data_IF_891772043472
#
_entry.id   IF_891772043472
#
_cell.length_a   1.000
_cell.length_b   1.000
_cell.length_c   1.000
_cell.angle_alpha   90.00
_cell.angle_beta   90.00
_cell.angle_gamma   90.00
#
_symmetry.space_group_name_H-M   'P 1'
#
loop_
_entity.id
_entity.type
_entity.pdbx_description
1 polymer ?
#
# COMPACT_ATOMS: atom_id res chain seq x y z
N UNK A 1 27.25 -29.20 2.58
CA UNK A 1 28.28 -27.92 2.14
C UNK A 1 26.83 -27.11 1.97
N UNK A 2 26.52 -25.96 3.22
CA UNK A 2 25.53 -24.57 2.77
C UNK A 2 25.79 -23.71 2.45
N UNK A 3 25.63 -23.71 0.88
CA UNK A 3 25.68 -22.14 0.59
C UNK A 3 24.92 -21.61 1.34
N UNK A 4 25.89 -20.55 2.21
CA UNK A 4 25.50 -19.01 2.40
C UNK A 4 24.93 -18.52 1.56
N UNK A 5 23.37 -17.88 1.72
CA UNK A 5 22.98 -16.97 0.46
C UNK A 5 23.49 -15.26 1.15
N UNK A 6 24.62 -15.53 0.92
CA UNK A 6 25.00 -13.97 0.93
C UNK A 6 23.66 -12.77 0.47
N UNK A 7 23.56 -12.06 2.30
CA UNK A 7 22.73 -11.00 1.72
C UNK A 7 22.37 -9.84 0.75
N UNK A 8 21.43 -10.79 -0.63
CA UNK A 8 21.22 -10.01 -1.94
C UNK A 8 20.60 -8.81 -0.64
N UNK A 9 21.36 -7.64 -1.14
CA UNK A 9 20.12 -6.13 -0.76
C UNK A 9 18.86 -6.44 -1.47
N UNK A 10 17.93 -6.36 -0.86
CA UNK A 10 16.76 -5.82 -1.39
C UNK A 10 16.64 -4.19 -2.43
N UNK A 11 16.48 -4.86 -3.60
CA UNK A 11 16.02 -3.39 -4.20
C UNK A 11 14.82 -2.71 -3.67
N UNK A 12 15.32 -1.72 -2.61
CA UNK A 12 14.65 -0.70 -2.16
C UNK A 12 14.24 0.52 -3.23
N UNK A 13 13.03 1.01 -3.92
CA UNK A 13 13.01 1.90 -5.04
C UNK A 13 12.94 1.11 -6.19
N UNK A 14 12.85 2.47 -7.18
CA UNK A 14 12.78 2.16 -8.51
C UNK A 14 14.31 1.61 -8.89
N UNK A 15 13.60 0.61 -9.96
CA UNK A 15 15.16 -0.14 -10.65
C UNK A 15 16.13 0.86 -11.15
N UNK A 16 17.86 1.16 -11.64
CA UNK A 16 18.61 1.35 -12.15
C UNK A 16 18.50 0.63 -13.25
N UNK A 17 17.90 2.14 -14.34
CA UNK A 17 17.89 1.35 -15.82
C UNK A 17 16.68 1.50 -16.59
N UNK A 18 16.74 0.78 -17.66
CA UNK A 18 15.25 0.33 -18.06
C UNK A 18 14.56 -0.96 -17.55
N UNK A 19 13.14 -0.96 -17.32
CA UNK A 19 12.61 -2.74 -17.07
C UNK A 19 13.18 -3.56 -18.05
N UNK A 20 13.86 -4.36 -17.08
CA UNK A 20 14.09 -6.35 -17.25
C UNK A 20 12.44 -6.76 -17.63
N UNK A 21 12.59 -7.38 -18.51
CA UNK A 21 11.31 -8.35 -19.06
C UNK A 21 10.36 -7.97 -20.22
N UNK A 22 9.39 -8.27 -20.92
CA UNK A 22 8.96 -8.39 -22.02
C UNK A 22 8.34 -6.52 -22.01
N UNK A 23 8.22 -5.90 -23.07
CA UNK A 23 8.03 -4.61 -22.79
C UNK A 23 6.48 -4.04 -22.31
N UNK A 24 5.67 -5.17 -22.44
CA UNK A 24 4.40 -5.49 -21.88
C UNK A 24 4.28 -5.73 -20.59
N UNK A 25 4.76 -6.11 -19.45
CA UNK A 25 4.65 -6.70 -18.18
C UNK A 25 5.34 -5.08 -17.55
N UNK A 26 4.36 -4.88 -16.48
CA UNK A 26 4.55 -3.67 -15.56
C UNK A 26 5.69 -4.33 -14.65
N UNK A 27 6.31 -3.31 -13.97
CA UNK A 27 7.49 -2.83 -13.13
C UNK A 27 6.50 -3.28 -11.58
N UNK A 28 6.36 -4.81 -11.11
CA UNK A 28 6.14 -5.20 -9.77
C UNK A 28 6.95 -4.25 -8.63
N UNK A 29 5.59 -3.33 -7.89
CA UNK A 29 6.02 -3.26 -6.90
C UNK A 29 5.90 -3.69 -5.00
N UNK A 30 6.10 -4.37 -4.70
CA UNK A 30 5.61 -4.51 -3.14
C UNK A 30 5.96 -3.25 -2.03
N UNK A 31 4.79 -3.04 -1.97
CA UNK A 31 4.71 -1.91 -0.89
C UNK A 31 3.93 -2.73 0.78
N UNK A 32 4.84 -2.27 1.67
CA UNK A 32 4.17 -2.09 2.95
C UNK A 32 4.38 -0.63 3.77
N UNK A 33 3.73 -0.72 4.83
CA UNK A 33 3.35 0.39 5.67
C UNK A 33 3.64 0.44 7.04
N UNK A 34 4.42 0.86 7.88
CA UNK A 34 4.96 1.29 9.16
C UNK A 34 4.50 2.63 9.73
N UNK A 35 3.33 2.68 10.72
CA UNK A 35 3.61 3.31 11.63
C UNK A 35 5.20 4.37 11.87
N UNK A 36 5.51 5.66 12.05
CA UNK A 36 6.53 6.17 13.23
C UNK A 36 6.13 5.96 13.99
N UNK A 37 7.22 5.58 14.96
CA UNK A 37 7.37 4.92 16.53
C UNK A 37 7.61 6.74 17.24
N UNK A 38 7.28 6.22 18.61
CA UNK A 38 6.86 7.68 19.57
C UNK A 38 8.35 8.39 20.38
N UNK A 39 9.61 7.03 19.61
CA UNK A 39 10.70 8.03 19.56
C UNK A 39 11.20 7.81 18.27
N UNK A 40 12.43 8.89 18.71
CA UNK A 40 12.78 9.45 17.24
C UNK A 40 14.03 8.48 16.57
N UNK A 41 13.22 7.18 16.30
CA UNK A 41 13.54 6.43 15.53
C UNK A 41 14.43 6.52 13.67
N UNK A 42 15.39 6.48 13.46
CA UNK A 42 15.93 6.65 12.49
C UNK A 42 14.71 6.06 11.08
N UNK A 43 14.60 6.73 10.22
CA UNK A 43 13.67 6.19 9.10
C UNK A 43 14.17 5.06 8.42
N UNK A 44 15.44 4.89 8.13
CA UNK A 44 15.97 4.11 7.31
C UNK A 44 15.96 2.83 8.29
N UNK A 45 16.05 2.85 9.32
CA UNK A 45 15.78 1.68 10.59
C UNK A 45 14.32 0.79 10.29
N UNK A 46 13.43 2.13 10.46
CA UNK A 46 11.96 1.61 10.22
C UNK A 46 11.78 1.00 8.86
N UNK A 47 12.35 1.21 8.27
CA UNK A 47 11.98 0.44 6.36
C UNK A 47 12.98 -0.77 6.88
N UNK A 48 13.98 -1.15 7.44
CA UNK A 48 14.70 -2.34 7.35
C UNK A 48 13.57 -3.17 8.48
N UNK A 49 12.38 -2.76 9.10
CA UNK A 49 11.55 -3.58 9.94
C UNK A 49 10.49 -3.76 8.86
N UNK A 50 10.65 -3.49 7.89
CA UNK A 50 8.72 -3.49 6.82
C UNK A 50 9.76 -5.18 6.14
N UNK A 51 10.70 -4.82 5.83
CA UNK A 51 11.50 -5.90 5.32
C UNK A 51 10.77 -7.51 5.45
N UNK A 52 10.66 -7.93 6.62
CA UNK A 52 10.16 -9.68 6.58
C UNK A 52 8.64 -9.38 5.85
N UNK A 53 7.90 -8.58 6.21
CA UNK A 53 6.56 -8.32 5.47
C UNK A 53 6.30 -8.24 3.91
N UNK A 54 7.17 -7.47 3.59
CA UNK A 54 7.56 -7.36 2.08
C UNK A 54 7.84 -8.88 1.31
N UNK A 55 8.96 -9.46 1.74
CA UNK A 55 9.29 -10.54 1.28
C UNK A 55 8.34 -11.71 1.66
N UNK A 56 7.31 -11.60 2.57
CA UNK A 56 6.32 -12.60 2.55
C UNK A 56 5.00 -12.03 1.34
N UNK A 57 5.11 -10.87 1.95
CA UNK A 57 3.97 -10.56 0.50
C UNK A 57 4.45 -10.89 -1.03
N UNK A 58 5.60 -10.58 -1.32
CA UNK A 58 6.53 -11.09 -2.71
C UNK A 58 6.38 -12.95 -2.95
N UNK A 59 6.59 -13.26 -1.51
CA UNK A 59 6.36 -15.10 -1.36
C UNK A 59 4.83 -15.52 -1.88
N UNK A 60 3.43 -14.73 -1.08
CA UNK A 60 2.44 -14.53 -1.74
C UNK A 60 2.06 -14.97 -2.67
N UNK A 61 2.86 -13.59 -3.15
CA UNK A 61 2.70 -13.33 -5.18
C UNK A 61 3.01 -14.29 -6.31
N UNK A 62 4.08 -14.50 -5.35
CA UNK A 62 5.20 -15.81 -6.59
C UNK A 62 4.39 -16.92 -6.47
N UNK A 63 3.80 -17.50 -5.56
CA UNK A 63 2.73 -18.79 -5.29
C UNK A 63 1.69 -18.76 -6.13
N UNK A 64 0.98 -17.47 -6.31
CA UNK A 64 -0.08 -17.78 -7.56
C UNK A 64 -0.05 -16.64 -8.63
N UNK A 65 1.42 -16.47 -8.89
CA UNK A 65 1.76 -15.92 -10.25
C UNK A 65 2.96 -16.17 -10.55
N UNK A 66 3.39 -16.98 -10.45
CA UNK A 66 5.09 -17.90 -10.64
C UNK A 66 6.34 -16.63 -10.56
N UNK A 67 7.22 -17.33 -10.56
CA UNK A 67 8.30 -16.82 -10.06
C UNK A 67 8.59 -15.19 -10.82
N UNK A 68 9.09 -14.49 -10.53
CA UNK A 68 9.59 -12.73 -10.58
C UNK A 68 10.95 -12.85 -11.54
N UNK A 69 11.48 -14.30 -12.01
CA UNK A 69 13.09 -14.17 -12.72
C UNK A 69 13.07 -13.50 -13.70
N UNK A 70 13.44 -12.71 -14.21
CA UNK A 70 13.48 -11.80 -15.55
C UNK A 70 12.91 -11.21 -15.48
N UNK A 71 11.73 -10.51 -14.48
CA UNK A 71 11.02 -9.73 -14.20
C UNK A 71 11.79 -8.35 -13.66
N UNK A 72 11.03 -7.01 -13.82
CA UNK A 72 11.83 -6.18 -12.88
C UNK A 72 10.56 -6.24 -11.73
N UNK A 73 10.90 -6.33 -10.32
CA UNK A 73 10.53 -5.58 -9.29
C UNK A 73 10.96 -4.76 -8.22
N UNK A 74 10.78 -4.35 -7.32
CA UNK A 74 11.11 -3.95 -6.71
C UNK A 74 10.50 -3.02 -5.34
N UNK A 75 11.19 -2.63 -4.03
CA UNK A 75 10.05 -2.89 -2.58
C UNK A 75 9.96 -1.58 -2.54
N UNK A 76 8.90 -1.03 -1.74
CA UNK A 76 8.44 0.31 -1.36
C UNK A 76 7.95 0.24 0.12
N UNK A 77 9.09 0.24 0.83
CA UNK A 77 8.66 0.27 2.67
C UNK A 77 8.12 1.98 2.52
N UNK A 78 7.20 2.26 3.36
CA UNK A 78 6.46 3.38 3.64
C UNK A 78 6.06 3.92 4.95
N UNK A 79 6.85 5.07 5.65
CA UNK A 79 6.81 5.23 6.80
C UNK A 79 5.50 6.75 7.30
N UNK A 80 4.44 5.94 7.71
CA UNK A 80 3.34 7.18 7.16
C UNK A 80 2.04 6.55 8.35
N UNK A 81 1.69 7.14 8.96
CA UNK A 81 0.47 6.95 9.73
C UNK A 81 -0.98 7.07 8.89
N UNK A 82 -1.65 5.64 8.77
CA UNK A 82 -2.72 5.15 7.57
C UNK A 82 -3.78 6.89 7.70
N UNK A 83 -4.31 7.39 9.18
CA UNK A 83 -5.65 8.53 8.81
C UNK A 83 -4.97 9.74 8.97
N UNK A 84 -3.62 9.90 8.90
CA UNK A 84 -2.74 11.34 8.62
C UNK A 84 -2.82 11.55 7.18
N UNK A 85 -2.65 12.93 6.43
CA UNK A 85 -2.68 13.41 5.24
C UNK A 85 -1.32 12.88 4.99
N UNK A 86 -1.57 11.99 3.55
CA UNK A 86 0.13 12.13 3.12
C UNK A 86 1.08 13.30 2.76
N UNK A 87 1.49 13.66 3.31
CA UNK A 87 2.21 15.33 2.82
C UNK A 87 3.10 14.88 1.85
N UNK A 88 3.03 16.02 0.79
CA UNK A 88 3.52 15.83 -0.18
C UNK A 88 5.27 15.94 -0.54
N UNK A 89 6.18 16.54 0.72
CA UNK A 89 6.95 16.56 0.66
C UNK A 89 7.83 15.44 1.75
N UNK A 90 7.32 14.23 2.24
CA UNK A 90 7.55 13.44 3.08
C UNK A 90 8.07 12.31 2.00
N UNK A 91 8.73 11.66 2.58
CA UNK A 91 9.70 10.48 2.26
C UNK A 91 8.81 9.78 1.36
N UNK A 92 8.00 9.09 2.22
CA UNK A 92 6.61 8.04 1.69
C UNK A 92 6.06 8.42 0.47
N UNK A 93 6.01 9.75 0.04
CA UNK A 93 5.38 10.58 -0.74
C UNK A 93 6.03 10.39 -2.09
N UNK A 94 7.57 10.46 -1.73
CA UNK A 94 8.66 10.62 -2.47
C UNK A 94 8.89 9.53 -3.19
N UNK A 95 9.03 8.89 -2.58
CA UNK A 95 9.19 6.85 -2.84
C UNK A 95 8.34 6.72 -4.04
N UNK A 96 6.70 7.06 -3.43
CA UNK A 96 5.72 6.56 -4.53
C UNK A 96 6.13 6.96 -5.59
N UNK A 97 6.22 8.73 -5.98
CA UNK A 97 6.37 9.14 -7.06
C UNK A 97 7.52 8.66 -7.50
N UNK A 98 8.78 8.49 -7.20
CA UNK A 98 9.46 8.24 -8.17
C UNK A 98 9.84 7.04 -8.65
N UNK A 99 8.70 6.05 -8.36
CA UNK A 99 8.61 4.99 -8.75
C UNK A 99 7.36 5.11 -10.10
N UNK A 100 6.69 6.08 -10.22
CA UNK A 100 5.57 6.74 -11.01
C UNK A 100 6.85 7.19 -12.10
N UNK A 101 7.21 8.46 -11.64
CA UNK A 101 8.20 8.62 -12.67
C UNK A 101 9.36 7.77 -13.04
N UNK A 102 9.45 6.54 -12.68
CA UNK A 102 9.83 5.43 -13.31
C UNK A 102 9.61 4.94 -14.70
N UNK A 103 8.37 4.69 -14.30
CA UNK A 103 6.62 4.43 -15.08
C UNK A 103 6.80 5.35 -16.56
N UNK A 104 6.90 6.66 -15.94
CA UNK A 104 6.79 7.45 -16.73
C UNK A 104 7.95 7.56 -17.56
N UNK A 105 9.17 7.56 -17.51
CA UNK A 105 10.14 7.81 -18.12
C UNK A 105 10.52 6.22 -18.67
N UNK A 106 10.22 5.34 -18.59
CA UNK A 106 10.57 3.70 -19.49
C UNK A 106 8.99 3.38 -19.93
N UNK A 107 8.08 4.34 -20.16
CA UNK A 107 6.62 4.06 -20.68
C UNK A 107 6.37 2.56 -19.97
N UNK A 108 6.64 2.65 -19.00
CA UNK A 108 6.31 0.84 -18.41
C UNK A 108 4.83 1.08 -17.69
N UNK A 109 4.17 0.23 -17.50
CA UNK A 109 2.99 0.30 -16.52
C UNK A 109 3.76 -0.38 -14.58
N UNK A 110 2.80 0.42 -14.30
CA UNK A 110 3.10 0.23 -12.68
C UNK A 110 2.27 -0.90 -11.96
N UNK A 111 2.83 -1.71 -11.14
CA UNK A 111 1.88 -2.77 -10.21
C UNK A 111 2.02 -2.34 -9.01
N UNK A 112 1.70 -1.97 -8.41
CA UNK A 112 1.65 -1.59 -6.75
C UNK A 112 0.74 -3.04 -6.00
N UNK A 113 1.58 -4.01 -5.90
CA UNK A 113 1.54 -5.39 -4.50
C UNK A 113 1.19 -4.67 -3.21
N UNK A 114 -0.03 -4.50 -2.67
CA UNK A 114 -0.21 -4.70 -1.13
C UNK A 114 -0.42 -5.48 0.01
N UNK A 115 -0.20 -5.93 0.47
CA UNK A 115 -0.74 -6.66 1.60
C UNK A 115 -1.90 -6.33 2.53
N UNK A 116 -2.17 -5.60 2.46
CA UNK A 116 -3.55 -4.41 3.14
C UNK A 116 -3.70 -3.02 2.28
N UNK A 117 -5.11 -2.53 2.08
CA UNK A 117 -5.21 -1.60 1.18
C UNK A 117 -4.90 -0.15 1.52
N UNK A 118 -4.89 -0.34 2.80
CA UNK A 118 -4.28 0.94 3.58
C UNK A 118 -2.99 1.14 3.87
N UNK A 119 -2.08 0.06 2.92
CA UNK A 119 -0.67 -0.10 2.54
C UNK A 119 -0.09 1.18 2.36
N UNK A 120 -0.77 1.98 1.44
CA UNK A 120 -0.27 3.34 0.72
C UNK A 120 -0.60 4.38 1.98
N UNK A 121 -1.87 4.75 1.64
CA UNK A 121 -2.67 5.77 3.00
C UNK A 121 -4.01 5.31 2.43
N UNK A 122 -4.54 5.64 4.07
CA UNK A 122 -6.55 5.78 3.84
C UNK A 122 -7.09 7.21 3.63
N UNK A 123 -6.06 7.92 3.48
CA UNK A 123 -6.38 9.52 3.32
C UNK A 123 -6.61 9.61 1.69
N UNK A 124 -8.41 9.53 1.40
CA UNK A 124 -8.63 9.61 0.21
C UNK A 124 -7.97 10.79 -0.67
N UNK A 125 -7.98 12.03 -0.47
CA UNK A 125 -7.37 13.31 -1.00
C UNK A 125 -6.04 13.21 -1.15
N UNK A 126 -5.05 12.61 -0.15
CA UNK A 126 -3.48 12.08 -0.22
C UNK A 126 -3.90 10.93 -1.15
N UNK A 127 -4.16 10.02 -1.16
CA UNK A 127 -4.58 8.85 -2.35
C UNK A 127 -4.46 9.78 -3.60
N UNK A 128 -5.59 10.05 -3.95
CA UNK A 128 -5.97 11.22 -5.48
C UNK A 128 -4.75 11.69 -5.55
N UNK A 129 -3.83 12.79 -5.01
CA UNK A 129 -2.98 13.44 -4.69
C UNK A 129 -1.66 12.90 -5.59
N UNK A 130 -1.17 11.91 -5.06
CA UNK A 130 0.15 10.96 -5.25
C UNK A 130 -0.16 10.51 -7.36
N UNK A 131 -1.59 10.06 -7.98
CA UNK A 131 -1.58 9.68 -8.59
C UNK A 131 -1.94 10.51 -9.53
N UNK A 132 -2.71 12.21 -9.39
CA UNK A 132 -2.77 13.11 -10.04
C UNK A 132 -2.35 14.12 -11.08
N UNK A 133 -0.79 13.63 -10.42
CA UNK A 133 0.17 14.45 -12.08
C UNK A 133 0.87 12.94 -12.95
N UNK A 134 0.22 12.20 -12.89
CA UNK A 134 0.67 10.67 -13.74
C UNK A 134 -0.33 10.16 -14.31
N UNK A 135 -1.30 10.43 -15.21
CA UNK A 135 -2.34 9.87 -15.73
C UNK A 135 -2.06 9.04 -17.00
N UNK A 136 -0.51 9.92 -17.72
CA UNK A 136 -0.10 8.96 -18.94
C UNK A 136 0.69 7.76 -18.48
N UNK A 137 0.53 7.38 -17.13
CA UNK A 137 1.17 6.11 -16.72
C UNK A 137 0.17 4.92 -15.84
N UNK A 138 0.00 3.64 -16.97
CA UNK A 138 -0.76 2.54 -16.15
C UNK A 138 -0.31 2.59 -14.93
N UNK A 139 -1.20 2.24 -14.10
CA UNK A 139 -1.15 2.00 -12.45
C UNK A 139 -2.29 1.20 -12.00
N UNK A 140 -2.03 0.04 -11.97
CA UNK A 140 -2.53 -1.18 -10.95
C UNK A 140 -2.22 -1.18 -9.67
N UNK A 141 -3.36 -1.65 -8.69
CA UNK A 141 -3.13 -1.51 -7.87
C UNK A 141 -3.68 -2.72 -6.87
N UNK A 142 -2.89 -3.39 -6.80
CA UNK A 142 -3.47 -5.31 -6.39
C UNK A 142 -2.85 -5.81 -5.17
N UNK A 143 -4.48 -6.00 -4.44
CA UNK A 143 -4.08 -5.87 -2.99
C UNK A 143 -4.66 -7.01 -2.69
N UNK A 144 -3.31 -7.45 -1.88
CA UNK A 144 -3.52 -9.15 -1.29
C UNK A 144 -4.75 -8.87 0.09
N UNK A 145 -6.19 -9.94 0.30
CA UNK A 145 -6.75 -9.56 1.49
C UNK A 145 -7.89 -10.25 1.06
N UNK A 146 -8.69 -10.20 2.15
CA UNK A 146 -9.78 -11.51 2.81
C UNK A 146 -10.84 -10.55 2.48
N UNK A 147 -11.65 -11.27 1.40
CA UNK A 147 -13.27 -10.03 0.59
C UNK A 147 -14.12 -11.02 1.57
N UNK A 148 -15.00 -12.30 2.02
CA UNK A 148 -15.64 -12.91 2.14
C UNK A 148 -15.74 -13.33 3.59
N UNK A 149 -16.89 -14.05 4.02
CA UNK A 149 -16.98 -14.69 5.28
C UNK A 149 -16.07 -16.25 5.12
N UNK A 150 -15.93 -16.38 4.30
CA UNK A 150 -15.10 -18.09 3.82
C UNK A 150 -13.63 -17.63 4.11
N UNK A 151 -13.10 -16.55 4.55
CA UNK A 151 -11.64 -16.37 5.16
C UNK A 151 -10.39 -16.72 4.19
N UNK A 152 -10.61 -16.36 2.88
CA UNK A 152 -9.76 -16.64 1.99
C UNK A 152 -9.32 -15.60 1.49
N UNK A 153 -7.98 -15.67 1.23
CA UNK A 153 -6.98 -14.40 1.26
C UNK A 153 -6.60 -14.39 -0.49
N UNK A 154 -7.30 -13.35 -1.39
CA UNK A 154 -6.91 -13.94 -2.51
C UNK A 154 -6.43 -12.00 -2.74
N UNK A 155 -5.43 -11.86 -4.22
CA UNK A 155 -5.59 -10.78 -4.83
C UNK A 155 -6.54 -10.09 -5.50
N UNK A 156 -6.76 -8.93 -5.10
CA UNK A 156 -7.84 -8.19 -6.60
C UNK A 156 -7.53 -7.08 -6.91
N UNK A 157 -7.26 -6.75 -8.19
CA UNK A 157 -6.89 -5.59 -8.78
C UNK A 157 -7.67 -4.73 -9.12
N UNK A 158 -7.20 -3.14 -9.12
CA UNK A 158 -8.12 -2.35 -8.89
C UNK A 158 -7.34 -1.39 -9.99
N UNK A 159 -7.72 0.08 -10.85
CA UNK A 159 -7.51 0.89 -11.29
C UNK A 159 -6.66 2.21 -10.37
N UNK A 160 -5.71 2.50 -10.45
CA UNK A 160 -5.19 3.69 -9.45
C UNK A 160 -6.29 4.76 -9.68
N UNK A 161 -6.49 5.17 -11.16
CA UNK A 161 -7.01 6.47 -11.46
C UNK A 161 -8.40 6.00 -11.69
N UNK A 162 -9.30 5.08 -11.82
CA UNK A 162 -10.41 5.52 -11.33
C UNK A 162 -10.71 5.33 -9.66
N UNK A 163 -9.67 4.45 -8.81
CA UNK A 163 -10.26 4.77 -7.46
C UNK A 163 -9.51 6.31 -6.75
N UNK A 164 -8.76 7.39 -7.91
CA UNK A 164 -8.34 8.35 -7.14
C UNK A 164 -9.43 9.28 -8.01
N UNK A 165 -10.29 9.25 -9.17
CA UNK A 165 -11.16 9.55 -9.38
C UNK A 165 -12.53 9.67 -8.74
N UNK A 166 -12.87 8.10 -8.05
CA UNK A 166 -13.74 8.55 -6.52
C UNK A 166 -13.46 8.97 -5.33
N UNK A 167 -12.43 9.02 -4.97
CA UNK A 167 -11.96 9.86 -4.07
C UNK A 167 -11.94 11.24 -3.89
N UNK A 168 -11.82 11.71 -5.52
CA UNK A 168 -12.28 13.28 -5.62
C UNK A 168 -13.65 13.29 -6.12
N UNK A 169 -14.79 12.31 -6.01
CA UNK A 169 -16.10 12.80 -6.09
C UNK A 169 -16.53 12.50 -7.74
N UNK A 170 -15.53 12.78 -8.71
CA UNK A 170 -16.14 12.24 -9.83
C UNK A 170 -16.55 10.99 -10.67
N UNK A 171 -16.50 10.19 -9.90
CA UNK A 171 -17.42 8.89 -10.62
C UNK A 171 -17.71 8.05 -8.86
N UNK A 172 -19.08 7.57 -8.90
CA UNK A 172 -19.27 6.51 -8.59
C UNK A 172 -18.72 4.98 -8.37
N UNK A 173 -18.11 4.71 -8.17
CA UNK A 173 -17.86 2.85 -8.41
C UNK A 173 -18.82 2.11 -8.61
N UNK A 174 -19.92 2.42 -7.72
CA UNK A 174 -21.09 1.56 -8.05
C UNK A 174 -21.86 1.72 -8.89
N UNK A 175 -21.78 3.04 -9.93
CA UNK A 175 -23.27 2.99 -10.89
C UNK A 175 -21.91 2.78 -12.42
N UNK A 176 -20.57 2.41 -11.85
CA UNK A 176 -19.83 1.77 -13.48
C UNK A 176 -19.46 0.28 -13.57
N UNK A 177 -19.55 -0.05 -12.16
CA UNK A 177 -19.02 -1.50 -12.69
C UNK A 177 -20.51 -2.81 -11.82
N UNK A 178 -20.43 -3.50 -13.28
CA UNK A 178 -21.41 -5.08 -12.65
C UNK A 178 -20.65 -5.38 -11.69
N UNK A 179 -21.03 -4.71 -9.89
CA UNK A 179 -20.48 -5.39 -8.82
C UNK A 179 -19.51 -6.57 -8.77
N UNK A 180 -18.07 -5.81 -9.23
CA UNK A 180 -16.41 -6.64 -9.25
C UNK A 180 -16.39 -7.00 -7.56
N UNK A 181 -15.96 -8.04 -7.27
CA UNK A 181 -15.35 -8.41 -6.09
C UNK A 181 -14.19 -7.04 -6.11
N UNK A 182 -13.81 -6.73 -6.83
CA UNK A 182 -12.43 -5.53 -6.23
C UNK A 182 -13.58 -4.41 -6.32
N UNK A 183 -14.78 -4.22 -6.49
CA UNK A 183 -15.45 -3.01 -6.24
C UNK A 183 -15.82 -3.45 -4.71
N UNK A 184 -16.40 -4.19 -4.38
CA UNK A 184 -16.78 -5.02 -3.13
C UNK A 184 -16.24 -4.50 -2.11
N UNK A 185 -14.42 -5.11 -2.49
CA UNK A 185 -13.80 -4.73 -1.60
C UNK A 185 -12.97 -3.42 -1.24
N UNK A 186 -12.89 -2.69 -2.36
CA UNK A 186 -13.03 -1.22 -1.62
C UNK A 186 -13.90 -0.63 -0.59
N UNK A 187 -15.06 -0.55 -1.62
CA UNK A 187 -16.18 -0.05 -0.92
C UNK A 187 -16.45 -0.92 0.61
N UNK A 188 -15.87 -1.96 0.90
CA UNK A 188 -16.33 -2.83 2.53
C UNK A 188 -14.72 -2.22 2.89
N UNK A 189 -13.95 -2.14 2.30
CA UNK A 189 -12.81 -1.28 3.19
C UNK A 189 -12.58 0.18 3.60
N UNK A 190 -13.57 0.65 2.54
CA UNK A 190 -14.17 2.01 2.89
C UNK A 190 -15.17 2.02 4.36
N UNK A 191 -15.89 0.85 4.23
CA UNK A 191 -17.01 0.87 5.66
C UNK A 191 -15.43 0.51 6.97
N UNK A 192 -15.20 -0.54 6.43
CA UNK A 192 -14.30 -0.60 7.76
C UNK A 192 -13.35 0.43 7.73
N UNK A 193 -12.39 1.55 7.40
CA UNK A 193 -12.11 2.65 7.36
C UNK A 193 -12.63 3.85 7.92
N UNK A 194 -13.60 3.53 7.83
CA UNK A 194 -14.93 4.53 8.50
C UNK A 194 -14.67 4.28 10.21
N UNK A 195 -14.76 2.78 10.27
CA UNK A 195 -14.68 2.57 11.40
C UNK A 195 -13.41 2.72 12.14
N UNK A 196 -12.30 2.13 11.37
CA UNK A 196 -11.12 2.38 11.87
C UNK A 196 -10.04 3.57 11.99
N UNK A 197 -10.67 4.56 11.52
CA UNK A 197 -10.59 6.37 11.81
C UNK A 197 -11.35 7.19 12.87
N UNK A 198 -13.18 6.70 12.83
CA UNK A 198 -13.86 6.81 14.11
C UNK A 198 -13.03 5.93 15.43
N UNK A 199 -12.84 4.81 14.89
CA UNK A 199 -11.81 4.18 16.42
C UNK A 199 -10.66 4.57 16.85
N UNK A 200 -10.11 5.15 16.07
CA UNK A 200 -8.26 5.81 16.20
C UNK A 200 -8.42 7.00 16.66
N UNK A 201 -9.63 8.12 16.23
CA UNK A 201 -10.24 9.35 15.96
C UNK A 201 -10.72 9.40 17.65
N UNK A 202 -11.20 8.08 18.19
CA UNK A 202 -12.32 7.77 19.97
C UNK A 202 -10.94 8.13 20.26
N UNK A 203 -9.99 6.68 20.26
CA UNK A 203 -8.79 6.63 21.00
C UNK A 203 -8.06 7.93 21.31
N UNK A 204 -7.53 8.62 20.18
CA UNK A 204 -6.98 10.15 20.54
C UNK A 204 -7.50 11.10 21.32
N UNK A 205 -8.88 11.26 20.87
CA UNK A 205 -9.92 12.13 22.11
C UNK A 205 -9.93 11.73 23.52
N UNK A 206 -9.91 10.29 23.74
CA UNK A 206 -9.82 9.44 25.01
C UNK A 206 -8.44 9.95 25.47
N UNK A 207 -7.48 9.86 24.97
CA UNK A 207 -5.84 10.08 25.41
C UNK A 207 -5.95 10.91 25.72
N UNK A 208 -6.63 12.42 25.17
CA UNK A 208 -6.60 14.03 25.40
C UNK A 208 -6.88 14.08 26.85
N UNK A 209 -8.23 13.37 27.01
CA UNK A 209 -9.20 13.45 28.04
C UNK A 209 -9.21 13.10 29.08
N UNK A 210 -7.93 11.91 29.23
CA UNK A 210 -7.80 11.03 30.30
C UNK A 210 -6.69 10.24 30.69
N UNK A 211 -5.44 11.15 29.96
CA UNK A 211 -4.05 10.99 29.80
C UNK A 211 -3.19 9.52 29.74
N UNK A 212 -4.46 8.84 29.63
CA UNK A 212 -3.99 7.02 29.06
C UNK A 212 -2.91 6.73 28.19
N UNK A 213 -2.13 6.10 28.29
CA UNK A 213 -1.43 5.68 27.27
C UNK A 213 -2.25 5.00 26.04
N UNK A 214 -1.89 5.72 24.52
CA UNK A 214 -2.91 5.01 23.36
C UNK A 214 -3.06 3.25 23.45
N UNK A 215 -2.07 2.38 23.76
CA UNK A 215 -1.89 1.23 23.56
C UNK A 215 -3.31 0.29 24.50
N UNK A 216 -3.27 0.89 25.74
CA UNK A 216 -4.57 0.57 26.98
C UNK A 216 -5.68 1.02 26.07
N UNK A 217 -5.65 2.41 25.22
CA UNK A 217 -7.02 3.13 25.08
C UNK A 217 -7.80 1.88 23.64
N UNK A 218 -6.49 1.81 22.87
CA UNK A 218 -6.86 0.81 22.08
C UNK A 218 -7.14 -0.50 22.10
N UNK A 219 -6.18 -1.29 23.18
CA UNK A 219 -7.11 -2.56 23.94
C UNK A 219 -8.56 -2.21 24.01
N UNK A 220 -8.97 -1.64 25.05
CA UNK A 220 -10.47 -1.26 25.58
C UNK A 220 -11.25 -1.34 24.20
N UNK A 221 -10.95 -0.28 23.12
CA UNK A 221 -11.80 0.05 22.04
C UNK A 221 -11.55 -1.23 20.93
N UNK A 222 -10.93 -1.90 21.20
CA UNK A 222 -10.83 -3.53 20.47
C UNK A 222 -11.48 -4.09 21.02
N UNK A 223 -12.11 -4.55 22.26
CA UNK A 223 -13.07 -4.86 23.07
C UNK A 223 -14.11 -4.67 22.96
N UNK A 224 -14.69 -3.58 22.51
CA UNK A 224 -15.65 -3.20 21.99
C UNK A 224 -16.45 -3.53 20.67
N UNK A 225 -15.39 -4.16 19.39
CA UNK A 225 -15.36 -4.77 18.17
C UNK A 225 -16.07 -5.91 18.15
#
# INVERSE_FOLDING_TARGET
>A
MAESIASASLPLGPPTGPPIGTAMEPLVVFVARGAPGPTRVDIGQLKHYLRPALIELQGEFERKYGNLEGRSYCYCPLIHKSITPLEPDSDSFRSLTDILMYGRIHRCDIMFVLNHWDAITSDGPSFANIFKGFTDVKVTIRVHGTISVDHNSEFHDLDAHKVSAHYQGLIRLEEQFLIDDALRYVVRVEEIRGVRIGVEESVNLMRELTGEPEEQLLERVQWML
#
